data_IF_178034390898
#
_entry.id   IF_178034390898
#
_cell.length_a   1.000
_cell.length_b   1.000
_cell.length_c   1.000
_cell.angle_alpha   90.00
_cell.angle_beta   90.00
_cell.angle_gamma   90.00
#
_symmetry.space_group_name_H-M   'P 1'
#
loop_
_entity.id
_entity.type
_entity.pdbx_description
1 polymer ?
#
# COMPACT_ATOMS: atom_id res chain seq x y z
N UNK A 1 0.66 11.72 -8.56
CA UNK A 1 1.15 11.68 -6.95
C UNK A 1 1.17 10.76 -6.64
N UNK A 2 0.46 9.97 -6.28
CA UNK A 2 0.31 8.83 -5.81
C UNK A 2 0.69 7.63 -6.16
N UNK A 3 1.04 7.71 -7.76
CA UNK A 3 1.99 6.75 -8.17
C UNK A 3 3.28 6.80 -8.44
N UNK A 4 3.60 7.91 -7.96
CA UNK A 4 4.86 8.10 -7.46
C UNK A 4 5.42 7.89 -6.13
N UNK A 5 4.27 8.26 -5.50
CA UNK A 5 4.67 7.35 -3.93
C UNK A 5 4.74 6.21 -3.26
N UNK A 6 3.94 5.17 -4.67
CA UNK A 6 3.72 4.30 -4.39
C UNK A 6 4.26 3.06 -5.28
N UNK A 7 5.11 4.17 -6.47
CA UNK A 7 6.11 3.79 -7.82
C UNK A 7 7.20 4.69 -7.47
N UNK A 8 8.72 4.99 -7.14
CA UNK A 8 9.83 5.58 -7.59
C UNK A 8 10.56 5.37 -8.97
N UNK A 9 9.92 5.25 -9.58
CA UNK A 9 10.27 5.63 -11.41
C UNK A 9 10.51 6.91 -11.60
N UNK A 10 11.62 7.19 -12.25
CA UNK A 10 12.26 8.18 -12.60
C UNK A 10 10.97 9.12 -13.89
N UNK A 11 10.17 7.98 -14.88
CA UNK A 11 9.10 8.30 -15.75
C UNK A 11 8.38 9.51 -14.67
N UNK A 12 7.72 8.55 -13.86
CA UNK A 12 6.50 9.32 -12.89
C UNK A 12 7.29 11.07 -11.94
N UNK A 13 8.10 10.93 -12.18
CA UNK A 13 9.29 12.13 -11.16
C UNK A 13 8.82 13.38 -12.32
N UNK A 14 9.33 12.90 -13.70
CA UNK A 14 9.91 13.67 -14.12
C UNK A 14 8.57 14.41 -14.95
N UNK A 15 7.35 13.31 -14.78
CA UNK A 15 6.26 13.79 -15.73
C UNK A 15 5.26 14.84 -14.49
N UNK A 16 5.87 14.59 -13.07
CA UNK A 16 5.47 15.33 -12.12
C UNK A 16 5.96 16.49 -12.34
N UNK A 17 7.16 16.53 -11.79
CA UNK A 17 7.78 18.14 -12.19
C UNK A 17 7.58 18.66 -13.09
N UNK A 18 7.62 18.29 -14.92
CA UNK A 18 7.03 19.14 -15.33
C UNK A 18 5.26 19.14 -15.10
N UNK A 19 4.73 19.08 -14.72
CA UNK A 19 3.63 19.25 -14.44
C UNK A 19 3.09 20.44 -13.52
N UNK A 20 4.25 20.31 -12.39
CA UNK A 20 3.85 21.10 -11.52
C UNK A 20 4.55 22.48 -11.89
N UNK A 21 5.80 22.50 -13.08
CA UNK A 21 6.09 23.52 -13.84
C UNK A 21 5.18 24.50 -14.42
N UNK A 22 4.37 23.48 -15.37
CA UNK A 22 2.83 23.68 -15.83
C UNK A 22 1.74 24.38 -15.19
N UNK A 23 1.92 24.36 -13.88
CA UNK A 23 0.52 24.90 -13.05
C UNK A 23 1.46 26.00 -12.73
N UNK A 24 2.58 26.41 -12.37
CA UNK A 24 3.28 27.92 -11.93
C UNK A 24 3.14 28.37 -13.28
N UNK A 25 3.03 28.12 -14.71
CA UNK A 25 2.47 29.61 -15.52
C UNK A 25 1.29 29.27 -15.83
N UNK A 26 0.47 29.06 -15.56
CA UNK A 26 -1.10 28.47 -15.58
C UNK A 26 -1.59 27.58 -16.62
N UNK A 27 -0.38 26.60 -17.23
CA UNK A 27 -0.73 25.64 -18.26
C UNK A 27 -1.31 24.40 -17.65
N UNK A 28 -2.13 23.77 -18.28
CA UNK A 28 -2.74 22.49 -17.75
C UNK A 28 -2.60 21.40 -18.89
N UNK A 29 -1.43 21.59 -19.94
CA UNK A 29 -2.00 20.73 -21.08
C UNK A 29 -1.58 19.24 -20.44
N UNK A 30 -0.90 18.82 -19.28
CA UNK A 30 -0.63 17.90 -18.92
C UNK A 30 -1.69 17.04 -17.39
N UNK A 31 -1.95 17.93 -17.02
CA UNK A 31 -3.39 17.24 -16.31
C UNK A 31 -4.04 16.02 -16.40
N UNK A 32 -4.37 16.05 -17.39
CA UNK A 32 -5.17 14.49 -17.64
C UNK A 32 -4.57 13.86 -17.15
N UNK A 33 -2.63 13.14 -17.44
CA UNK A 33 -1.89 12.49 -16.98
C UNK A 33 -1.71 12.39 -15.79
N UNK A 34 -1.83 13.41 -14.83
CA UNK A 34 -1.80 13.63 -13.28
C UNK A 34 -3.44 13.11 -12.86
N UNK A 35 -4.11 13.02 -13.37
CA UNK A 35 -5.63 12.11 -13.17
C UNK A 35 -5.42 11.23 -13.00
N UNK A 36 -5.00 10.73 -13.78
CA UNK A 36 -4.85 9.17 -14.17
C UNK A 36 -3.88 8.70 -12.93
N UNK A 37 -2.47 9.32 -12.85
CA UNK A 37 -1.28 9.07 -11.80
C UNK A 37 -1.43 9.75 -10.62
N UNK A 38 -3.09 9.91 -10.03
CA UNK A 38 -3.33 10.24 -8.92
C UNK A 38 -4.30 9.57 -8.49
N UNK A 39 -4.90 8.13 -9.15
CA UNK A 39 -5.69 7.56 -8.88
C UNK A 39 -4.42 6.28 -7.73
N UNK A 40 -5.22 6.00 -6.50
CA UNK A 40 -4.55 4.91 -5.60
C UNK A 40 -4.01 3.81 -6.53
N UNK A 41 -5.21 3.42 -7.72
CA UNK A 41 -4.64 2.54 -8.32
C UNK A 41 -4.31 2.46 -9.56
N UNK A 42 -2.39 1.86 -9.76
CA UNK A 42 -1.70 2.09 -10.01
C UNK A 42 -1.39 0.87 -11.38
N UNK A 43 -2.69 -0.10 -10.96
CA UNK A 43 -2.70 -1.20 -11.57
C UNK A 43 -4.60 -1.02 -12.48
N UNK A 44 -4.31 -0.19 -13.50
CA UNK A 44 -5.69 -0.01 -14.12
C UNK A 44 -6.18 -1.32 -15.00
N UNK A 45 -7.37 -2.01 -14.01
CA UNK A 45 -7.74 -2.86 -14.37
C UNK A 45 -8.44 -2.59 -15.76
N UNK A 46 -9.12 -3.72 -16.47
CA UNK A 46 -9.35 -3.34 -17.88
C UNK A 46 -11.52 -3.21 -17.67
N UNK A 47 -11.32 -3.43 -15.86
CA UNK A 47 -12.88 -3.26 -15.11
C UNK A 47 -12.51 -2.36 -14.08
N UNK A 48 -14.10 -1.82 -13.87
CA UNK A 48 -14.11 -0.97 -12.58
C UNK A 48 -14.35 -2.12 -11.54
N UNK A 49 -13.24 -1.36 -10.62
CA UNK A 49 -13.30 -2.12 -9.09
C UNK A 49 -13.59 -1.58 -7.88
N UNK A 50 -14.02 -0.22 -8.09
CA UNK A 50 -14.49 0.85 -7.08
C UNK A 50 -15.59 0.09 -6.20
N UNK A 51 -16.95 -0.61 -6.85
CA UNK A 51 -18.27 -1.06 -6.54
C UNK A 51 -17.60 -1.91 -5.58
N UNK A 52 -16.90 -2.78 -6.12
CA UNK A 52 -16.68 -4.13 -5.64
C UNK A 52 -15.60 -3.77 -4.20
N UNK A 53 -14.78 -2.75 -3.98
CA UNK A 53 -13.44 -2.50 -3.54
C UNK A 53 -14.43 -2.12 -1.79
N UNK A 54 -15.15 -1.22 -2.70
CA UNK A 54 -16.24 -0.55 -1.30
C UNK A 54 -17.05 -1.27 -0.69
N UNK A 55 -17.84 -2.47 -1.37
CA UNK A 55 -18.94 -3.51 -1.01
C UNK A 55 -18.17 -4.14 0.45
N UNK A 56 -16.64 -4.56 -0.78
CA UNK A 56 -16.30 -5.73 0.38
C UNK A 56 -15.43 -5.05 1.99
N UNK A 57 -14.77 -3.44 1.68
CA UNK A 57 -14.27 -2.46 2.34
C UNK A 57 -15.59 -2.51 3.63
N UNK A 58 -16.89 -2.03 2.98
CA UNK A 58 -17.74 -1.90 4.36
C UNK A 58 -18.25 -3.42 4.79
N UNK A 59 -18.37 -4.47 4.18
CA UNK A 59 -19.05 -5.54 4.80
C UNK A 59 -18.22 -5.82 5.84
N UNK A 60 -16.41 -6.15 5.45
CA UNK A 60 -15.17 -6.14 6.50
C UNK A 60 -15.67 -5.23 7.64
N UNK A 61 -15.86 -3.71 7.46
CA UNK A 61 -16.02 -2.59 8.42
C UNK A 61 -16.73 -3.06 9.65
N UNK A 62 -18.20 -3.84 9.04
CA UNK A 62 -19.42 -4.58 9.83
C UNK A 62 -20.23 -3.57 10.67
N UNK A 63 -19.88 -2.20 10.33
CA UNK A 63 -20.81 -1.33 10.54
C UNK A 63 -19.97 -0.58 11.66
N UNK A 64 -18.51 -0.49 11.98
CA UNK A 64 -17.71 -0.13 12.88
C UNK A 64 -17.63 1.12 12.04
N UNK A 65 -17.88 1.36 10.76
CA UNK A 65 -17.32 2.62 10.14
C UNK A 65 -19.23 3.70 9.96
N UNK A 66 -19.71 4.26 11.47
CA UNK A 66 -20.95 4.44 11.35
C UNK A 66 -20.52 6.19 11.43
N UNK A 67 -20.21 7.26 10.32
CA UNK A 67 -20.49 8.82 10.43
C UNK A 67 -21.73 9.15 9.45
N UNK A 68 -22.55 8.85 10.47
CA UNK A 68 -23.92 9.47 10.02
C UNK A 68 -24.14 10.53 10.32
N UNK A 69 -23.72 10.93 11.87
CA UNK A 69 -23.88 12.52 11.84
C UNK A 69 -22.69 13.28 11.31
N UNK A 70 -23.05 14.34 10.67
CA UNK A 70 -22.29 15.50 10.30
C UNK A 70 -21.32 15.90 11.19
N UNK A 71 -21.08 16.07 12.36
CA UNK A 71 -20.04 16.53 13.07
C UNK A 71 -19.06 15.37 12.88
N UNK A 72 -19.43 14.10 13.10
CA UNK A 72 -18.46 12.66 12.92
C UNK A 72 -17.88 12.71 11.55
N UNK A 73 -18.65 12.95 10.29
CA UNK A 73 -18.19 12.67 9.36
C UNK A 73 -17.42 13.92 8.86
N UNK A 74 -17.19 15.14 9.07
CA UNK A 74 -16.47 16.20 9.32
C UNK A 74 -15.18 15.91 9.95
N UNK A 75 -15.64 15.39 11.09
CA UNK A 75 -13.70 15.29 11.77
C UNK A 75 -12.96 14.34 11.40
N UNK A 76 -13.79 13.00 10.76
CA UNK A 76 -13.35 12.00 10.01
C UNK A 76 -12.50 12.72 8.85
N UNK A 77 -12.85 13.02 7.93
CA UNK A 77 -12.50 14.03 6.79
C UNK A 77 -11.33 14.95 7.20
N UNK A 78 -11.64 15.72 8.11
CA UNK A 78 -10.32 16.91 8.86
C UNK A 78 -9.23 16.00 8.99
N UNK A 79 -9.26 14.96 10.26
CA UNK A 79 -8.55 14.32 10.59
C UNK A 79 -7.75 13.18 9.44
N UNK A 80 -8.04 13.19 8.56
CA UNK A 80 -7.71 12.54 6.87
C UNK A 80 -6.68 13.26 6.56
N UNK A 81 -7.41 14.56 6.11
CA UNK A 81 -6.80 16.01 5.26
C UNK A 81 -5.37 16.28 6.60
N UNK A 82 -5.57 16.06 7.50
CA UNK A 82 -4.61 16.91 8.24
C UNK A 82 -3.16 15.72 8.36
N UNK A 83 -3.52 13.91 7.99
CA UNK A 83 -2.61 13.24 8.32
C UNK A 83 -1.81 13.07 6.76
N UNK A 84 -1.98 13.45 6.14
CA UNK A 84 -1.52 13.58 4.95
C UNK A 84 -2.48 15.08 3.63
N UNK A 85 -1.53 15.74 3.57
CA UNK A 85 -1.94 17.18 2.31
C UNK A 85 -2.27 16.68 1.38
N UNK A 86 -1.10 15.41 0.63
CA UNK A 86 -1.67 14.97 -0.43
C UNK A 86 -2.54 13.71 -0.77
N UNK A 87 -2.65 12.93 0.50
CA UNK A 87 -3.46 11.65 0.09
C UNK A 87 -4.86 11.37 1.50
N UNK A 88 -4.98 12.42 2.05
CA UNK A 88 -6.01 12.50 2.94
C UNK A 88 -7.00 12.04 2.56
N UNK A 89 -7.30 13.10 1.81
CA UNK A 89 -9.03 13.44 1.14
C UNK A 89 -9.02 11.93 -0.01
N UNK A 90 -8.34 11.45 -0.25
CA UNK A 90 -8.48 10.79 -1.22
C UNK A 90 -8.56 9.16 -0.43
N UNK A 91 -8.18 8.68 0.21
CA UNK A 91 -8.13 7.50 1.44
C UNK A 91 -9.51 7.80 2.04
N UNK A 92 -10.16 9.10 2.18
CA UNK A 92 -11.69 9.54 2.56
C UNK A 92 -12.59 9.25 1.75
N UNK A 93 -12.50 8.68 0.65
CA UNK A 93 -13.03 8.58 -0.38
C UNK A 93 -13.37 7.42 -0.66
N UNK A 94 -13.14 6.13 0.18
CA UNK A 94 -13.28 4.97 -0.09
C UNK A 94 -13.10 4.10 0.78
N UNK A 95 -12.50 4.84 2.55
CA UNK A 95 -12.89 4.38 3.35
C UNK A 95 -13.72 5.00 4.66
N UNK A 96 -13.86 5.04 5.94
CA UNK A 96 -14.97 5.48 6.36
C UNK A 96 -16.15 5.41 6.37
N UNK A 97 -16.35 6.86 6.12
CA UNK A 97 -17.53 7.25 6.11
C UNK A 97 -18.90 6.76 4.75
N UNK A 98 -17.95 6.39 3.71
CA UNK A 98 -18.57 6.06 2.70
C UNK A 98 -19.54 4.74 2.74
N UNK A 99 -18.83 3.84 4.05
CA UNK A 99 -19.73 2.45 4.35
C UNK A 99 -21.00 3.28 5.30
N UNK A 100 -21.33 4.27 5.69
CA UNK A 100 -21.93 4.60 7.22
C UNK A 100 -23.57 4.17 6.56
N UNK A 101 -24.14 4.20 5.13
CA UNK A 101 -25.24 4.17 4.81
C UNK A 101 -25.43 2.49 3.80
N UNK A 102 -24.47 2.00 4.47
CA UNK A 102 -24.69 0.19 4.04
C UNK A 102 -25.65 -0.14 4.64
N UNK A 103 -26.73 -0.28 4.99
CA UNK A 103 -27.65 -1.15 6.15
C UNK A 103 -26.99 -3.09 5.51
N UNK A 104 -26.24 -3.04 5.01
CA UNK A 104 -25.57 -4.85 4.51
C UNK A 104 -24.50 -4.97 5.54
N UNK A 105 -25.08 -6.43 6.25
CA UNK A 105 -23.89 -6.74 7.06
C UNK A 105 -23.43 -8.40 7.06
N UNK A 106 -22.13 -8.50 7.20
CA UNK A 106 -21.76 -10.10 7.28
C UNK A 106 -23.32 -10.93 8.04
N UNK A 107 -23.26 -12.38 8.02
CA UNK A 107 -23.82 -13.26 8.60
C UNK A 107 -22.73 -12.92 10.11
N UNK A 108 -23.51 -13.36 11.26
CA UNK A 108 -22.70 -13.75 12.10
C UNK A 108 -21.49 -14.90 12.12
N UNK A 109 -21.54 -15.83 11.46
CA UNK A 109 -20.32 -16.71 11.03
C UNK A 109 -19.49 -16.47 10.45
N UNK A 110 -19.49 -14.99 10.20
CA UNK A 110 -18.50 -14.66 8.67
C UNK A 110 -17.71 -12.99 9.57
N UNK A 111 -18.65 -12.46 10.93
CA UNK A 111 -18.58 -11.51 11.63
C UNK A 111 -16.94 -10.98 11.95
N UNK A 112 -16.10 -10.39 11.75
CA UNK A 112 -14.97 -10.21 12.23
C UNK A 112 -14.96 -9.13 13.19
N UNK A 113 -14.51 -9.36 14.65
CA UNK A 113 -14.19 -8.66 15.84
C UNK A 113 -13.06 -7.68 15.50
N UNK A 114 -12.20 -7.90 14.52
CA UNK A 114 -10.89 -7.35 14.68
C UNK A 114 -10.02 -7.69 15.37
N UNK A 115 -9.75 -8.77 16.28
CA UNK A 115 -9.27 -9.65 16.49
C UNK A 115 -8.67 -10.65 15.99
N UNK A 116 -7.41 -11.27 15.15
CA UNK A 116 -7.38 -12.42 14.51
C UNK A 116 -6.97 -13.61 15.85
N UNK A 117 -7.89 -14.45 15.71
CA UNK A 117 -7.80 -15.62 16.77
C UNK A 117 -7.67 -17.01 16.02
N UNK A 118 -6.25 -17.67 16.46
CA UNK A 118 -5.84 -18.37 16.17
C UNK A 118 -6.07 -20.10 17.24
N UNK A 119 -6.98 -20.86 16.86
CA UNK A 119 -7.33 -21.61 18.18
C UNK A 119 -6.16 -22.66 17.97
N UNK A 120 -5.05 -21.94 19.33
CA UNK A 120 -4.31 -23.40 19.83
C UNK A 120 -3.41 -23.74 18.47
N UNK A 121 -3.53 -23.70 16.98
CA UNK A 121 -3.07 -23.86 15.68
C UNK A 121 -1.22 -23.33 15.55
N UNK A 122 -0.45 -23.88 16.15
CA UNK A 122 1.04 -23.03 15.93
C UNK A 122 1.57 -23.69 14.43
N UNK A 123 1.16 -22.72 13.27
CA UNK A 123 1.40 -22.78 12.52
C UNK A 123 2.65 -21.76 12.48
N UNK A 124 3.85 -21.66 11.84
CA UNK A 124 4.85 -20.81 11.42
C UNK A 124 4.06 -19.68 10.54
N UNK A 125 3.99 -18.45 10.31
CA UNK A 125 3.43 -17.09 9.84
C UNK A 125 4.37 -16.36 9.38
N UNK A 126 5.16 -16.24 8.34
CA UNK A 126 5.76 -15.21 7.95
C UNK A 126 4.98 -13.56 7.30
N UNK A 127 5.58 -12.86 8.05
CA UNK A 127 5.07 -11.28 7.64
C UNK A 127 6.41 -11.03 7.21
N UNK A 128 5.75 -9.93 6.04
CA UNK A 128 7.11 -9.55 5.12
C UNK A 128 6.79 -8.11 4.84
N UNK A 129 7.36 -7.01 5.11
CA UNK A 129 6.62 -5.62 5.77
C UNK A 129 7.93 -5.17 4.91
N UNK A 130 7.74 -4.06 4.14
CA UNK A 130 8.67 -2.50 3.55
C UNK A 130 8.91 -1.80 4.64
N UNK A 131 9.72 -1.16 5.43
CA UNK A 131 10.30 -0.12 6.74
C UNK A 131 9.23 1.18 6.28
N UNK A 132 9.16 1.22 5.06
CA UNK A 132 8.27 3.00 4.80
C UNK A 132 7.36 2.80 3.50
N UNK A 133 6.31 1.33 3.37
CA UNK A 133 5.52 0.77 2.84
C UNK A 133 4.54 2.13 3.20
N UNK A 134 3.61 2.42 1.71
CA UNK A 134 3.14 3.61 2.41
C UNK A 134 1.31 3.45 2.17
N UNK A 135 1.13 2.19 2.04
CA UNK A 135 -0.33 1.76 2.14
C UNK A 135 -0.26 0.53 3.29
N UNK A 136 0.13 -0.15 3.46
CA UNK A 136 0.56 -1.39 4.79
C UNK A 136 1.44 -0.79 5.26
N UNK A 137 1.00 0.10 6.37
CA UNK A 137 3.16 0.53 7.23
C UNK A 137 3.61 -0.63 7.76
N UNK A 138 4.70 -0.88 8.33
CA UNK A 138 5.68 -1.70 9.22
C UNK A 138 4.56 -1.80 10.38
N UNK A 139 4.29 -1.06 11.31
CA UNK A 139 3.70 -0.64 12.45
C UNK A 139 2.41 -1.96 12.39
N UNK A 140 1.54 -1.70 11.34
CA UNK A 140 0.62 -2.55 11.02
C UNK A 140 1.03 -4.03 11.18
N UNK A 141 2.45 -4.79 10.73
CA UNK A 141 2.94 -5.55 10.39
C UNK A 141 3.15 -6.60 12.02
N UNK A 142 3.70 -5.17 12.56
CA UNK A 142 4.05 -5.51 13.61
C UNK A 142 2.98 -5.80 14.55
N UNK A 143 2.26 -4.71 14.55
CA UNK A 143 0.88 -5.08 15.38
C UNK A 143 0.44 -6.75 14.95
N UNK A 144 0.10 -6.96 13.87
CA UNK A 144 0.01 -8.87 13.73
C UNK A 144 0.68 -9.92 14.21
N UNK A 145 1.80 -8.92 13.91
CA UNK A 145 2.99 -10.59 14.68
C UNK A 145 2.48 -10.72 15.93
N UNK A 146 1.86 -9.81 17.19
CA UNK A 146 1.40 -9.88 18.43
C UNK A 146 0.69 -10.67 18.66
N UNK A 147 -0.47 -10.74 17.59
CA UNK A 147 -1.61 -11.79 17.40
C UNK A 147 -1.03 -13.25 17.29
N UNK A 148 -0.17 -13.42 16.32
CA UNK A 148 0.49 -14.40 16.21
C UNK A 148 1.90 -15.26 16.49
N UNK A 149 2.18 -15.22 18.09
CA UNK A 149 3.35 -15.66 19.14
C UNK A 149 4.19 -16.41 17.59
N UNK A 150 3.67 -17.75 17.21
CA UNK A 150 5.07 -18.57 16.51
C UNK A 150 5.19 -17.46 15.34
N UNK A 151 4.60 -16.37 14.80
CA UNK A 151 5.31 -15.93 13.57
C UNK A 151 6.54 -14.89 13.61
N UNK A 152 7.24 -14.58 12.44
CA UNK A 152 8.24 -14.22 12.48
C UNK A 152 7.85 -12.67 11.46
N UNK A 153 8.81 -12.12 11.31
CA UNK A 153 8.59 -10.52 10.34
C UNK A 153 10.40 -10.10 10.11
N UNK A 154 9.66 -10.46 8.68
CA UNK A 154 10.97 -10.06 8.08
C UNK A 154 10.82 -8.79 7.32
N UNK A 155 11.91 -7.69 7.28
CA UNK A 155 11.76 -6.32 7.06
C UNK A 155 12.71 -6.12 5.99
N UNK A 156 12.08 -5.34 4.66
CA UNK A 156 12.87 -4.77 3.80
C UNK A 156 13.00 -3.11 3.64
N UNK A 157 14.17 -2.86 3.23
CA UNK A 157 14.76 -1.47 2.92
C UNK A 157 13.89 -0.83 1.60
N UNK A 158 13.34 -0.11 1.84
CA UNK A 158 12.46 0.75 0.71
C UNK A 158 12.63 1.49 -0.79
N UNK A 159 14.34 1.47 -0.12
CA UNK A 159 14.84 2.35 -1.35
C UNK A 159 14.55 2.29 -2.60
N UNK A 160 14.19 1.29 -3.36
CA UNK A 160 13.90 0.81 -4.80
C UNK A 160 12.88 1.44 -5.11
N UNK A 161 12.30 1.04 -6.15
CA UNK A 161 11.56 1.44 -7.42
C UNK A 161 10.16 1.26 -6.81
N UNK A 162 9.56 0.12 -6.16
CA UNK A 162 8.44 -0.24 -5.78
C UNK A 162 8.32 0.08 -3.87
N UNK A 163 7.47 0.34 -3.24
CA UNK A 163 6.82 1.10 -1.94
C UNK A 163 6.37 -0.37 -1.67
N UNK A 164 5.27 -0.50 -2.19
CA UNK A 164 4.32 -1.86 -1.62
C UNK A 164 4.27 -3.01 -1.72
N UNK A 165 4.10 -4.18 -0.95
CA UNK A 165 4.14 -5.45 -1.22
C UNK A 165 6.04 -5.60 -1.62
N UNK A 166 6.61 -6.55 -1.16
CA UNK A 166 7.70 -7.37 -1.21
C UNK A 166 8.13 -7.72 -2.56
N UNK A 167 7.16 -8.56 -3.11
CA UNK A 167 7.13 -9.12 -4.44
C UNK A 167 7.32 -8.54 -5.54
N UNK A 168 7.45 -7.45 -5.22
CA UNK A 168 7.82 -6.43 -6.55
C UNK A 168 8.52 -5.72 -6.77
N UNK A 169 9.77 -6.05 -5.89
CA UNK A 169 10.90 -5.65 -4.71
C UNK A 169 12.16 -6.93 -5.01
N UNK A 170 12.90 -6.53 -6.12
CA UNK A 170 14.45 -7.33 -6.30
C UNK A 170 15.07 -7.23 -5.73
N UNK A 171 14.63 -8.54 -4.20
CA UNK A 171 15.68 -8.76 -3.42
C UNK A 171 15.99 -10.01 -3.21
N UNK A 172 17.22 -10.71 -3.84
CA UNK A 172 17.77 -11.50 -3.16
C UNK A 172 17.57 -12.25 -1.67
N UNK A 173 17.74 -11.47 -0.97
CA UNK A 173 17.48 -11.96 0.37
C UNK A 173 16.46 -11.89 0.84
N UNK A 174 15.19 -11.53 0.61
CA UNK A 174 13.96 -11.80 0.94
C UNK A 174 13.27 -12.87 0.36
N UNK A 175 13.84 -13.19 -1.28
CA UNK A 175 13.62 -14.49 -1.80
C UNK A 175 14.24 -15.42 -1.43
N UNK A 176 15.28 -14.96 -0.46
CA UNK A 176 16.26 -16.54 -0.09
C UNK A 176 14.92 -16.69 1.05
N UNK A 177 14.72 -16.15 2.12
CA UNK A 177 14.33 -15.72 3.48
C UNK A 177 12.76 -16.68 2.49
N UNK A 178 12.14 -16.34 2.04
CA UNK A 178 10.64 -17.00 1.46
C UNK A 178 10.64 -17.93 0.91
N UNK A 179 11.31 -18.50 -0.01
CA UNK A 179 11.90 -19.58 -0.01
C UNK A 179 12.11 -20.65 0.54
N UNK A 180 12.92 -20.06 1.83
CA UNK A 180 13.26 -21.28 3.22
C UNK A 180 12.28 -21.21 4.06
N UNK A 181 11.19 -20.63 4.25
CA UNK A 181 9.92 -20.42 4.88
C UNK A 181 8.84 -21.18 4.12
N UNK A 182 8.47 -21.44 2.08
CA UNK A 182 7.85 -21.83 2.29
C UNK A 182 8.27 -23.63 1.92
N UNK A 183 9.22 -23.60 1.54
CA UNK A 183 10.21 -25.09 1.70
C UNK A 183 10.37 -25.84 2.91
N UNK A 184 10.68 -25.12 4.45
CA UNK A 184 10.79 -25.70 5.71
C UNK A 184 10.10 -25.23 6.78
N UNK A 185 9.18 -24.12 6.55
CA UNK A 185 8.53 -23.36 7.60
C UNK A 185 9.63 -22.25 7.91
N UNK A 186 11.16 -22.35 7.92
CA UNK A 186 11.73 -21.48 8.33
C UNK A 186 11.55 -20.48 8.97
N UNK A 187 11.88 -19.51 10.02
CA UNK A 187 11.41 -18.04 10.65
C UNK A 187 12.76 -17.52 10.26
N UNK A 188 12.67 -16.21 9.75
CA UNK A 188 14.33 -15.42 10.17
C UNK A 188 14.30 -14.87 11.73
N UNK A 189 15.75 -14.71 12.07
CA UNK A 189 16.20 -14.35 13.15
C UNK A 189 15.23 -13.37 13.15
N UNK A 190 15.34 -12.75 14.87
CA UNK A 190 14.27 -11.77 14.78
C UNK A 190 15.22 -10.69 14.73
N UNK A 191 14.55 -9.14 14.13
CA UNK A 191 14.82 -7.99 13.23
C UNK A 191 15.82 -8.23 12.09
N UNK A 192 15.45 -9.50 11.56
CA UNK A 192 16.20 -9.02 10.20
C UNK A 192 15.31 -8.41 8.89
N UNK A 193 16.22 -7.91 8.68
CA UNK A 193 16.03 -6.98 7.24
C UNK A 193 16.94 -7.12 6.56
N UNK A 194 16.14 -7.03 5.12
CA UNK A 194 16.84 -7.24 3.99
C UNK A 194 17.38 -5.51 3.27
N UNK A 195 18.44 -6.01 2.60
CA UNK A 195 18.58 -4.76 1.52
C UNK A 195 17.99 -5.47 0.29
N UNK A 196 17.48 -4.00 -0.41
CA UNK A 196 17.02 -4.38 -2.00
C UNK A 196 18.36 -4.37 -3.06
N UNK A 197 18.37 -5.48 -4.15
CA UNK A 197 19.61 -5.90 -4.75
C UNK A 197 19.77 -4.49 -5.72
N UNK A 198 18.78 -3.17 -5.89
CA UNK A 198 18.89 -2.05 -6.40
C UNK A 198 18.33 -0.74 -5.75
N UNK A 199 19.32 -0.35 -5.19
CA UNK A 199 18.09 0.83 -4.26
C UNK A 199 18.30 2.32 -4.68
N UNK A 200 19.05 2.41 -5.98
CA UNK A 200 18.64 3.58 -6.57
C UNK A 200 18.06 3.57 -8.35
N UNK A 201 16.85 3.81 -7.90
CA UNK A 201 15.62 3.46 -8.89
C UNK A 201 15.76 5.05 -10.03
N UNK A 202 16.64 5.20 -10.77
CA UNK A 202 17.05 6.37 -11.06
C UNK A 202 18.79 5.60 -12.14
N UNK A 203 19.38 5.03 -11.39
CA UNK A 203 19.95 4.08 -12.65
C UNK A 203 19.78 3.31 -13.69
N UNK A 204 18.92 2.47 -12.97
CA UNK A 204 18.29 1.50 -14.05
C UNK A 204 17.85 2.12 -14.97
N UNK A 205 17.10 3.28 -15.39
CA UNK A 205 17.09 4.06 -16.60
C UNK A 205 17.66 4.56 -17.18
N UNK A 206 19.06 4.80 -16.39
CA UNK A 206 20.54 5.20 -17.42
C UNK A 206 20.88 3.48 -17.84
N UNK A 207 20.80 2.96 -17.24
CA UNK A 207 21.59 1.65 -17.93
C UNK A 207 20.36 0.88 -19.31
N UNK A 208 19.29 1.39 -19.03
CA UNK A 208 18.63 0.67 -19.83
C UNK A 208 18.27 1.66 -21.06
N UNK A 209 18.88 2.89 -20.86
CA UNK A 209 19.38 4.00 -21.99
C UNK A 209 20.41 3.91 -22.50
N UNK A 210 22.00 3.17 -21.98
CA UNK A 210 23.11 3.07 -22.74
C UNK A 210 22.72 1.55 -23.07
N UNK A 211 21.90 1.08 -22.97
CA UNK A 211 22.07 -0.36 -23.64
C UNK A 211 21.37 -0.55 -24.89
N UNK A 212 19.92 0.73 -24.69
CA UNK A 212 18.99 0.88 -26.23
C UNK A 212 20.01 1.49 -27.18
N UNK A 213 21.27 2.46 -26.30
CA UNK A 213 21.88 3.15 -27.08
C UNK A 213 23.26 2.33 -28.21
N UNK A 214 23.07 1.12 -27.66
CA UNK A 214 24.65 0.03 -28.03
C UNK A 214 23.38 -0.93 -28.86
N UNK A 215 22.12 -0.85 -29.14
CA UNK A 215 21.84 -1.60 -29.92
C UNK A 215 20.83 -1.28 -31.77
#
# INVERSE_FOLDING_TARGET
FFSASYIIAPLFYSLLDKTLVELQTGNYSQLQFVAIAATISTFAPVYDDRMSRTLINCLDANGRSNYTEFGAYKDFVNSMASSSAYAGLKVATFSGPICSQLNLFPPESQAFDGIPRVEGRKLPILFVSGIADPITPLPSAERMQTYFPSSGLLKWNNSGIWKHCAHFQKSACVSQYEKQFMLHGTIPPANTTCDIDQPNPFLIAVEQLADDAQS
#
